data_IF_362552446043
#
_entry.id   IF_362552446043
#
_cell.length_a   1.000
_cell.length_b   1.000
_cell.length_c   1.000
_cell.angle_alpha   90.00
_cell.angle_beta   90.00
_cell.angle_gamma   90.00
#
_symmetry.space_group_name_H-M   'P 1'
#
loop_
_entity.id
_entity.type
_entity.pdbx_description
1 polymer ?
#
# COMPACT_ATOMS: atom_id res chain seq x y z
N UNK A 1 7.27 -2.08 15.63
CA UNK A 1 6.31 -2.87 15.35
C UNK A 1 6.92 -4.21 13.95
N UNK A 2 6.74 -5.57 14.45
CA UNK A 2 7.57 -6.38 13.56
C UNK A 2 6.35 -6.05 12.12
N UNK A 3 7.06 -6.31 10.98
CA UNK A 3 5.53 -6.64 9.84
C UNK A 3 4.84 -7.70 9.90
N UNK A 4 5.25 -9.05 10.57
CA UNK A 4 4.23 -9.87 10.46
C UNK A 4 2.81 -9.72 11.65
N UNK A 5 2.65 -8.63 12.23
CA UNK A 5 1.26 -8.28 12.87
C UNK A 5 0.45 -7.83 12.13
N UNK A 6 1.00 -7.10 10.98
CA UNK A 6 -0.09 -6.70 9.88
C UNK A 6 -0.75 -8.05 9.06
N UNK A 7 0.13 -9.18 9.04
CA UNK A 7 0.19 -10.08 8.37
C UNK A 7 -1.25 -11.22 9.27
N UNK A 8 -1.20 -11.09 10.46
CA UNK A 8 -1.90 -11.72 11.74
C UNK A 8 -3.22 -11.02 11.94
N UNK A 9 -3.08 -9.36 12.00
CA UNK A 9 -4.30 -8.75 11.49
C UNK A 9 -5.07 -9.18 10.37
N UNK A 10 -4.66 -8.45 9.24
CA UNK A 10 -5.44 -8.55 7.83
C UNK A 10 -5.44 -9.91 7.52
N UNK A 11 -5.05 -10.98 7.98
CA UNK A 11 -5.12 -12.27 7.79
C UNK A 11 -4.97 -12.25 6.50
N UNK A 12 -3.82 -11.52 5.69
CA UNK A 12 -3.37 -11.76 4.15
C UNK A 12 -2.15 -11.61 4.32
N UNK A 13 -1.53 -12.54 3.28
CA UNK A 13 0.05 -12.57 2.86
C UNK A 13 0.67 -11.15 2.43
N UNK A 14 1.45 -10.43 3.05
CA UNK A 14 2.33 -9.40 2.06
C UNK A 14 2.78 -10.26 0.44
N UNK A 15 2.59 -8.47 -0.31
CA UNK A 15 3.56 -9.09 -1.66
C UNK A 15 5.11 -8.79 -0.54
N UNK A 16 4.99 -7.65 -0.10
CA UNK A 16 6.48 -7.39 0.71
C UNK A 16 7.08 -6.81 1.52
N UNK A 17 7.75 -7.28 2.58
CA UNK A 17 8.17 -6.61 3.92
C UNK A 17 9.42 -6.51 3.87
N UNK A 18 9.67 -5.71 4.91
CA UNK A 18 11.47 -5.00 5.26
C UNK A 18 11.04 -5.51 6.16
N UNK A 19 12.04 -5.81 6.81
CA UNK A 19 12.61 -5.68 9.12
C UNK A 19 13.66 -4.74 9.02
N UNK A 20 13.60 -3.86 9.82
CA UNK A 20 14.50 -2.82 10.30
C UNK A 20 15.76 -3.93 10.99
N UNK A 21 16.55 -3.35 10.48
CA UNK A 21 18.26 -4.08 10.43
C UNK A 21 18.27 -5.01 9.64
N UNK A 22 17.49 -5.90 9.03
CA UNK A 22 17.38 -6.96 7.92
C UNK A 22 17.68 -6.59 6.43
N UNK A 23 18.78 -7.54 5.52
CA UNK A 23 18.54 -7.06 4.22
C UNK A 23 17.42 -7.71 3.83
N UNK A 24 16.52 -6.83 2.46
CA UNK A 24 15.71 -7.09 2.32
C UNK A 24 15.78 -7.21 0.58
N UNK A 25 15.13 -7.77 -0.40
CA UNK A 25 14.65 -7.92 -1.91
C UNK A 25 14.31 -6.63 -2.25
N UNK A 26 15.68 -6.51 -3.53
CA UNK A 26 14.92 -5.46 -4.42
C UNK A 26 14.30 -5.69 -5.30
N UNK A 27 13.34 -4.88 -6.16
CA UNK A 27 12.51 -5.03 -7.44
C UNK A 27 12.90 -6.03 -8.48
N UNK A 28 14.60 -5.93 -8.43
CA UNK A 28 15.09 -7.02 -9.63
C UNK A 28 15.46 -8.56 -8.87
N UNK A 29 14.72 -8.50 -7.52
CA UNK A 29 14.86 -10.04 -7.07
C UNK A 29 16.70 -10.19 -6.52
N UNK A 30 17.26 -9.19 -6.60
CA UNK A 30 18.75 -9.58 -6.00
C UNK A 30 18.54 -8.89 -4.00
N UNK A 31 19.09 -9.28 -3.24
CA UNK A 31 19.25 -9.16 -2.02
C UNK A 31 19.98 -7.71 -2.01
N UNK A 32 19.62 -6.89 -1.14
CA UNK A 32 20.08 -5.73 -1.14
C UNK A 32 20.98 -5.44 -0.14
N UNK A 33 22.33 -4.84 -0.23
CA UNK A 33 23.67 -4.46 0.68
C UNK A 33 23.58 -3.64 1.62
N UNK A 34 22.25 -3.17 1.70
CA UNK A 34 22.20 -2.26 3.00
C UNK A 34 20.83 -2.91 3.47
N UNK A 35 21.29 -2.98 5.03
CA UNK A 35 19.85 -3.29 5.76
C UNK A 35 18.67 -1.83 5.66
N UNK A 36 16.99 -2.64 5.54
CA UNK A 36 15.97 -2.11 5.89
C UNK A 36 16.91 -1.10 7.00
N UNK A 37 15.46 0.06 6.66
CA UNK A 37 15.88 1.54 7.82
C UNK A 37 14.30 1.31 8.56
N UNK A 38 13.42 0.58 7.97
CA UNK A 38 11.84 0.58 8.41
C UNK A 38 11.55 -0.54 8.67
N UNK A 39 10.39 -0.71 9.07
CA UNK A 39 9.44 -2.04 9.08
C UNK A 39 8.18 -1.89 8.39
N UNK A 40 8.41 -2.43 6.85
CA UNK A 40 7.44 -2.09 6.33
C UNK A 40 6.87 -3.62 5.58
N UNK A 41 5.24 -3.47 5.78
CA UNK A 41 4.13 -4.66 5.54
C UNK A 41 3.47 -3.64 3.99
N UNK A 42 3.50 -4.60 2.83
CA UNK A 42 3.31 -3.76 1.60
C UNK A 42 1.92 -5.19 1.13
N UNK A 43 1.02 -4.74 0.07
CA UNK A 43 0.30 -5.32 -0.47
C UNK A 43 -0.08 -4.68 -2.00
N UNK A 44 0.43 -5.52 -2.83
CA UNK A 44 0.43 -4.78 -4.64
C UNK A 44 -1.00 -5.44 -4.83
N UNK A 45 -1.60 -4.52 -6.00
CA UNK A 45 -2.30 -4.61 -7.09
C UNK A 45 -2.45 -5.46 -7.79
N UNK A 46 -1.42 -4.67 -9.02
CA UNK A 46 -0.57 -5.39 -10.17
C UNK A 46 -0.90 -6.47 -10.37
N UNK A 47 -0.26 -7.81 -9.85
CA UNK A 47 -0.65 -9.03 -10.22
C UNK A 47 -2.10 -9.51 -10.64
N UNK A 48 -2.87 -8.69 -9.59
CA UNK A 48 -4.15 -9.06 -9.19
C UNK A 48 -5.46 -8.60 -10.32
N UNK A 49 -4.55 -7.39 -10.71
CA UNK A 49 -5.47 -5.96 -11.22
C UNK A 49 -5.18 -5.95 -13.11
N UNK A 50 -5.85 -6.35 -13.80
CA UNK A 50 -5.15 -6.46 -14.94
C UNK A 50 -6.00 -4.80 -15.94
N UNK A 51 -5.79 -3.56 -15.28
CA UNK A 51 -6.10 -2.47 -15.81
C UNK A 51 -5.41 -1.55 -15.67
N UNK A 52 -5.21 -0.43 -16.34
CA UNK A 52 -4.17 0.82 -16.42
C UNK A 52 -5.18 2.21 -15.50
N UNK A 53 -6.27 1.95 -14.99
CA UNK A 53 -7.53 2.80 -14.64
C UNK A 53 -7.08 2.60 -12.84
N UNK A 54 -6.63 3.21 -12.18
CA UNK A 54 -6.35 3.83 -10.58
C UNK A 54 -7.24 2.90 -10.04
N UNK A 55 -8.43 3.77 -9.95
CA UNK A 55 -9.41 3.22 -9.18
C UNK A 55 -9.65 1.72 -9.10
N UNK A 56 -9.81 0.46 -10.21
CA UNK A 56 -10.15 -0.71 -10.08
C UNK A 56 -8.28 -1.33 -8.86
N UNK A 57 -7.65 -0.73 -9.00
CA UNK A 57 -6.01 -1.08 -7.98
C UNK A 57 -6.92 -0.62 -6.77
N UNK A 58 -7.34 0.36 -6.67
CA UNK A 58 -7.99 1.20 -4.71
C UNK A 58 -8.67 -0.01 -4.40
N UNK A 59 -9.43 -0.36 -5.21
CA UNK A 59 -10.91 -1.00 -4.76
C UNK A 59 -10.48 -2.53 -4.43
N UNK A 60 -9.10 -3.07 -5.51
CA UNK A 60 -9.14 -4.64 -4.75
C UNK A 60 -8.23 -4.20 -3.57
N UNK A 61 -7.42 -3.29 -3.10
CA UNK A 61 -6.51 -3.68 -2.40
C UNK A 61 -7.80 -3.06 -1.11
N UNK A 62 -8.94 -2.21 -1.08
CA UNK A 62 -9.55 -1.64 0.04
C UNK A 62 -10.46 -3.61 0.06
N UNK A 63 -11.33 -4.09 -0.74
CA UNK A 63 -11.78 -5.38 -0.66
C UNK A 63 -10.82 -6.73 0.09
N UNK A 64 -9.56 -6.80 -0.26
CA UNK A 64 -8.61 -7.63 0.17
C UNK A 64 -8.43 -7.48 1.49
N UNK A 65 -8.17 -6.33 1.60
CA UNK A 65 -8.31 -5.59 3.52
C UNK A 65 -9.05 -5.65 4.39
N UNK A 66 -10.25 -5.85 3.35
CA UNK A 66 -11.78 -5.95 4.11
C UNK A 66 -12.19 -4.50 4.64
N UNK A 67 -11.81 -2.79 4.00
CA UNK A 67 -12.00 -2.02 4.86
C UNK A 67 -13.02 -1.83 4.32
N UNK A 68 -13.73 -0.60 4.94
CA UNK A 68 -13.32 -0.03 6.33
C UNK A 68 -12.88 -1.45 7.44
N UNK A 69 -12.15 -1.06 8.75
CA UNK A 69 -12.34 -2.50 9.57
C UNK A 69 -12.28 -1.19 11.07
N UNK A 70 -13.22 -1.05 11.70
CA UNK A 70 -13.31 -0.16 12.92
C UNK A 70 -12.09 0.07 13.79
N UNK A 71 -11.07 -0.87 13.80
CA UNK A 71 -10.11 -1.47 14.65
C UNK A 71 -8.65 -0.78 13.51
N UNK A 72 -8.85 -0.46 12.46
CA UNK A 72 -7.68 -0.34 11.77
C UNK A 72 -6.97 1.10 12.55
N UNK A 73 -7.92 2.11 12.17
CA UNK A 73 -7.66 3.24 12.82
C UNK A 73 -6.54 3.22 13.95
N UNK A 74 -7.24 2.84 14.81
CA UNK A 74 -6.68 2.59 16.30
C UNK A 74 -5.59 1.99 16.48
N UNK A 75 -5.52 0.64 15.54
CA UNK A 75 -4.26 -0.03 15.70
C UNK A 75 -3.07 0.96 14.60
N UNK A 76 -3.50 1.19 13.88
CA UNK A 76 -1.82 2.16 13.20
C UNK A 76 -2.07 3.32 14.36
N UNK A 77 -2.54 4.06 14.82
CA UNK A 77 -2.44 5.31 16.24
C UNK A 77 -1.18 4.60 16.99
N UNK A 78 -2.02 3.14 17.48
CA UNK A 78 -0.95 2.91 18.69
C UNK A 78 0.07 2.38 18.45
N UNK A 79 0.16 1.94 17.65
CA UNK A 79 1.45 1.28 16.68
C UNK A 79 2.63 2.20 16.36
N UNK A 80 2.36 3.73 16.06
CA UNK A 80 2.85 4.62 15.48
C UNK A 80 2.85 4.47 13.47
N UNK A 81 2.55 4.01 13.76
CA UNK A 81 2.69 3.68 11.90
C UNK A 81 1.82 4.40 10.66
N UNK A 82 1.70 4.66 10.28
CA UNK A 82 1.24 5.05 9.01
C UNK A 82 0.67 3.79 7.79
N UNK A 83 -0.46 4.56 7.33
CA UNK A 83 -0.84 3.57 6.28
C UNK A 83 -1.04 4.30 4.74
N UNK A 84 -0.53 3.74 3.46
CA UNK A 84 -0.29 4.57 2.51
C UNK A 84 -0.73 4.11 1.44
N UNK A 85 -2.14 4.20 0.31
CA UNK A 85 -2.41 4.07 -0.87
C UNK A 85 -1.42 4.82 -1.65
N UNK A 86 -0.24 4.00 -2.63
CA UNK A 86 0.69 4.63 -2.82
C UNK A 86 0.25 4.32 -4.77
N UNK A 87 0.37 5.09 -5.29
CA UNK A 87 0.30 4.60 -6.72
C UNK A 87 1.27 5.42 -7.95
N UNK A 88 2.38 4.41 -8.04
CA UNK A 88 3.22 5.47 -9.30
C UNK A 88 2.34 5.19 -10.58
N UNK A 89 1.88 6.65 -11.37
CA UNK A 89 1.35 6.97 -12.52
C UNK A 89 2.22 7.59 -13.12
N UNK A 90 2.07 6.17 -14.80
CA UNK A 90 2.97 6.74 -15.73
C UNK A 90 1.84 7.78 -16.82
N UNK A 91 2.25 8.76 -17.06
CA UNK A 91 1.86 9.50 -18.03
C UNK A 91 2.71 10.33 -18.61
N UNK A 92 3.25 9.45 -19.65
CA UNK A 92 4.84 9.92 -20.69
C UNK A 92 3.62 10.51 -21.45
N UNK A 93 2.41 10.64 -22.10
CA UNK A 93 1.74 11.81 -22.99
C UNK A 93 0.96 12.13 -21.89
N UNK A 94 1.35 12.91 -21.05
CA UNK A 94 0.62 13.99 -20.70
C UNK A 94 -0.80 14.11 -20.26
N UNK A 95 -1.58 13.29 -21.28
CA UNK A 95 -3.20 13.51 -21.07
C UNK A 95 -4.02 12.62 -20.01
N UNK A 96 -2.95 11.57 -19.31
CA UNK A 96 -3.98 10.61 -18.64
C UNK A 96 -3.71 11.32 -17.04
N UNK A 97 -5.31 11.59 -16.76
CA UNK A 97 -5.15 12.06 -15.30
C UNK A 97 -5.71 10.73 -14.42
N UNK A 98 -5.18 10.36 -13.28
CA UNK A 98 -5.96 9.02 -12.28
C UNK A 98 -6.85 9.67 -11.88
N UNK A 99 -7.85 8.39 -12.18
CA UNK A 99 -9.12 8.91 -11.43
C UNK A 99 -9.52 7.99 -10.13
N UNK A 100 -10.01 8.39 -8.94
CA UNK A 100 -10.34 8.01 -7.73
C UNK A 100 -11.68 8.79 -7.19
N UNK A 101 -12.73 7.78 -6.88
CA UNK A 101 -13.59 8.13 -6.16
C UNK A 101 -14.18 8.77 -5.45
N UNK A 102 -14.48 9.91 -5.37
CA UNK A 102 -14.69 10.71 -3.73
C UNK A 102 -15.03 9.70 -2.94
N UNK A 103 -16.32 8.34 -2.84
CA UNK A 103 -16.25 7.63 -1.82
C UNK A 103 -15.29 7.18 -1.40
N UNK A 104 -14.28 6.26 -2.19
CA UNK A 104 -13.07 5.58 -2.49
C UNK A 104 -11.63 6.68 -1.25
N UNK A 105 -11.68 8.08 -1.69
CA UNK A 105 -11.07 8.97 -1.15
C UNK A 105 -11.16 8.98 0.35
N UNK A 106 -12.51 9.13 0.66
CA UNK A 106 -13.61 9.15 2.09
C UNK A 106 -13.50 7.99 2.64
N UNK A 107 -13.14 6.45 2.39
CA UNK A 107 -12.54 5.57 2.90
C UNK A 107 -11.46 5.92 3.52
N UNK A 108 -10.61 5.86 2.76
CA UNK A 108 -9.11 5.62 2.64
C UNK A 108 -8.75 6.86 3.94
N UNK A 109 -9.40 7.84 3.66
CA UNK A 109 -9.24 9.04 5.20
C UNK A 109 -9.89 8.66 6.53
N UNK A 110 -11.21 8.12 6.46
CA UNK A 110 -11.79 7.81 7.20
C UNK A 110 -11.28 6.44 8.24
N UNK A 111 -10.32 5.85 7.66
CA UNK A 111 -9.13 4.95 8.55
C UNK A 111 -7.71 5.15 8.72
N UNK A 112 -7.96 6.63 8.34
CA UNK A 112 -6.25 7.77 8.62
C UNK A 112 -5.63 6.85 7.96
N UNK A 113 -5.67 6.38 6.17
CA UNK A 113 -4.70 6.48 5.44
C UNK A 113 -4.18 7.61 4.59
N UNK A 114 -3.74 7.85 3.69
CA UNK A 114 -3.41 8.86 2.83
C UNK A 114 -2.83 7.70 1.30
N UNK A 115 -3.92 8.80 0.76
CA UNK A 115 -3.47 8.27 -1.00
C UNK A 115 -2.06 9.42 -1.37
N UNK A 116 -1.28 8.49 -1.83
CA UNK A 116 -0.33 9.39 -2.66
C UNK A 116 0.18 8.74 -4.32
N UNK A 117 -0.16 10.09 -5.13
CA UNK A 117 0.26 9.71 -6.52
C UNK A 117 1.22 10.34 -6.81
N UNK A 118 2.44 9.69 -7.45
CA UNK A 118 3.38 9.90 -7.57
C UNK A 118 3.89 9.93 -9.48
N UNK A 119 3.07 11.24 -10.03
CA UNK A 119 3.22 11.05 -11.26
C UNK A 119 4.68 11.50 -11.65
N UNK A 120 5.04 10.36 -13.29
CA UNK A 120 5.72 9.98 -14.38
C UNK A 120 5.24 10.76 -15.25
N UNK A 121 6.01 12.05 -15.77
CA UNK A 121 5.63 12.80 -16.65
C UNK A 121 7.20 13.26 -17.93
#
# INVERSE_FOLDING_TARGET
MHPDTWTAFFGVFPSRTITRGKPYLLPSGRLGSRPGKLNLWALESKPAVHSDRLEPHLRYLIDRLSLPRDDVRERIERADARMRFFCYWDNETGNRVPYVSEATRKLIESIGGVLEIDEYR
#
